data_IF_535902643467
#
_entry.id   IF_535902643467
#
_cell.length_a   1.000
_cell.length_b   1.000
_cell.length_c   1.000
_cell.angle_alpha   90.00
_cell.angle_beta   90.00
_cell.angle_gamma   90.00
#
_symmetry.space_group_name_H-M   'P 1'
#
loop_
_entity.id
_entity.type
_entity.pdbx_description
1 polymer ?
#
# COMPACT_ATOMS: atom_id res chain seq x y z
N UNK A 1 18.08 7.23 22.87
CA UNK A 1 17.54 6.64 21.54
C UNK A 1 17.67 7.10 20.79
N UNK A 2 18.19 8.57 20.25
CA UNK A 2 18.43 9.30 19.08
C UNK A 2 19.53 8.56 18.61
N UNK A 3 20.74 8.50 19.37
CA UNK A 3 22.47 8.18 18.69
C UNK A 3 22.27 6.72 18.64
N UNK A 4 21.21 5.59 19.33
CA UNK A 4 21.55 4.21 18.72
C UNK A 4 21.01 3.98 17.47
N UNK A 5 19.33 5.32 17.16
CA UNK A 5 18.84 5.20 15.57
C UNK A 5 20.10 5.64 14.84
N UNK A 6 20.87 6.96 15.23
CA UNK A 6 21.81 7.15 14.03
C UNK A 6 22.70 6.30 14.01
N UNK A 7 23.48 5.71 14.86
CA UNK A 7 24.57 4.83 15.07
C UNK A 7 24.20 3.54 13.66
N UNK A 8 22.97 3.03 14.09
CA UNK A 8 22.03 2.22 13.28
C UNK A 8 21.81 2.57 11.77
N UNK A 9 21.37 3.64 11.51
CA UNK A 9 21.05 4.33 10.07
C UNK A 9 22.55 4.15 9.54
N UNK A 10 23.57 5.23 10.10
CA UNK A 10 25.14 5.26 9.36
C UNK A 10 25.16 3.33 9.34
N UNK A 11 25.41 3.08 10.30
CA UNK A 11 25.99 1.27 9.71
C UNK A 11 25.35 0.49 8.96
N UNK A 12 24.11 1.01 8.68
CA UNK A 12 22.70 0.58 7.36
C UNK A 12 23.47 1.00 6.33
N UNK A 13 23.50 2.40 6.03
CA UNK A 13 24.01 2.60 5.37
C UNK A 13 25.22 2.69 4.30
N UNK A 14 25.86 1.99 5.47
CA UNK A 14 27.74 1.48 5.16
C UNK A 14 27.56 0.28 4.54
N UNK A 15 26.83 -0.73 5.27
CA UNK A 15 26.61 -2.42 4.58
C UNK A 15 25.67 -2.17 3.77
N UNK A 16 24.54 -1.49 3.43
CA UNK A 16 23.97 -1.53 2.04
C UNK A 16 24.28 -0.27 0.73
N UNK A 17 25.11 0.34 0.73
CA UNK A 17 26.04 1.27 -0.07
C UNK A 17 24.67 2.31 -0.39
N UNK A 18 23.63 2.31 0.23
CA UNK A 18 22.78 3.59 0.31
C UNK A 18 21.42 3.00 1.19
N UNK A 19 20.81 4.22 1.07
CA UNK A 19 19.52 3.85 2.28
C UNK A 19 18.07 3.05 1.72
N UNK A 20 18.68 2.99 0.33
CA UNK A 20 17.40 1.76 -0.04
C UNK A 20 18.05 0.35 -0.14
N UNK A 21 19.41 -0.11 0.03
CA UNK A 21 19.89 -1.43 -0.19
C UNK A 21 19.90 -1.63 -1.79
N UNK A 22 20.89 -2.21 -2.70
CA UNK A 22 21.03 -2.86 -3.68
C UNK A 22 19.41 -4.07 -4.26
N UNK A 23 19.13 -4.16 -3.19
CA UNK A 23 17.97 -5.18 -3.61
C UNK A 23 16.68 -4.69 -3.83
N UNK A 24 16.39 -4.25 -5.34
CA UNK A 24 15.48 -4.22 -5.70
C UNK A 24 14.78 -5.07 -6.51
N UNK A 25 13.28 -5.46 -5.99
CA UNK A 25 12.66 -6.47 -7.00
C UNK A 25 12.95 -6.35 -8.34
N UNK A 26 13.16 -7.53 -8.85
CA UNK A 26 13.13 -7.78 -10.25
C UNK A 26 12.02 -7.28 -11.20
N UNK A 27 10.93 -7.22 -10.46
CA UNK A 27 10.04 -6.44 -11.55
C UNK A 27 9.88 -4.97 -11.62
N UNK A 28 10.50 -4.54 -10.51
CA UNK A 28 10.61 -2.98 -10.40
C UNK A 28 12.12 -2.90 -11.27
N UNK A 29 12.75 -3.34 -10.92
CA UNK A 29 14.49 -2.81 -11.59
C UNK A 29 14.42 -1.98 -12.67
N UNK A 30 14.99 -1.06 -12.94
CA UNK A 30 15.21 -0.30 -13.73
C UNK A 30 13.91 0.38 -14.72
N UNK A 31 12.74 0.33 -13.77
CA UNK A 31 11.61 1.14 -14.20
C UNK A 31 11.65 2.44 -13.74
N UNK A 32 11.20 3.37 -15.17
CA UNK A 32 10.85 4.39 -14.95
C UNK A 32 9.53 4.81 -13.84
N UNK A 33 9.71 5.96 -13.18
CA UNK A 33 8.63 6.14 -12.46
C UNK A 33 7.11 5.82 -12.41
N UNK A 34 6.39 6.00 -14.10
CA UNK A 34 5.58 5.86 -14.80
C UNK A 34 4.98 4.55 -14.48
N UNK A 35 6.22 3.21 -15.11
CA UNK A 35 6.13 2.21 -15.17
C UNK A 35 5.76 1.47 -13.95
N UNK A 36 6.73 2.24 -12.74
CA UNK A 36 6.46 1.93 -11.33
C UNK A 36 5.11 2.28 -10.81
N UNK A 37 3.97 3.23 -11.72
CA UNK A 37 2.66 3.67 -10.70
C UNK A 37 1.98 2.55 -11.58
N UNK A 38 2.05 1.74 -12.79
CA UNK A 38 0.85 1.26 -13.74
C UNK A 38 1.35 -0.52 -13.09
N UNK A 39 2.51 -0.97 -12.38
CA UNK A 39 2.77 -1.78 -11.79
C UNK A 39 1.80 -1.90 -10.73
N UNK A 40 1.91 -0.71 -9.75
CA UNK A 40 1.71 -0.11 -8.66
C UNK A 40 -0.15 -0.29 -8.81
N UNK A 41 -0.78 0.11 -9.92
CA UNK A 41 -1.87 0.42 -10.15
C UNK A 41 -2.68 -1.45 -10.35
N UNK A 42 -1.22 -2.09 -11.25
CA UNK A 42 -2.15 -3.58 -11.31
C UNK A 42 -2.18 -4.39 -9.99
N UNK A 43 -1.17 -3.90 -8.85
CA UNK A 43 -2.18 -4.65 -7.73
C UNK A 43 -2.31 -4.26 -6.46
N UNK A 44 -3.24 -3.01 -6.84
CA UNK A 44 -4.09 -2.50 -6.13
C UNK A 44 -5.46 -3.56 -5.35
N UNK A 45 -5.82 -4.08 -6.72
CA UNK A 45 -6.58 -4.96 -6.44
C UNK A 45 -6.40 -6.46 -5.23
N UNK A 46 -5.68 -6.77 -5.58
CA UNK A 46 -4.61 -7.61 -4.06
C UNK A 46 -4.15 -6.83 -2.86
N UNK A 47 -3.98 -5.81 -3.00
CA UNK A 47 -3.63 -4.83 -1.57
C UNK A 47 -5.53 -4.68 -1.20
N UNK A 48 -6.86 -4.69 -2.07
CA UNK A 48 -8.15 -4.34 -1.40
C UNK A 48 -8.33 -6.21 -1.05
N UNK A 49 -8.12 -7.02 -1.79
CA UNK A 49 -8.32 -8.80 -1.67
C UNK A 49 -7.79 -9.13 -0.56
N UNK A 50 -6.28 -8.27 0.05
CA UNK A 50 -5.99 -8.93 1.49
C UNK A 50 -6.04 -7.73 2.34
N UNK A 51 -7.11 -7.02 2.73
CA UNK A 51 -7.81 -6.12 3.26
C UNK A 51 -9.40 -7.03 3.78
N UNK A 52 -10.22 -6.87 2.65
CA UNK A 52 -11.31 -7.52 2.54
C UNK A 52 -11.54 -9.09 3.14
N UNK A 53 -10.48 -9.80 2.16
CA UNK A 53 -10.51 -10.94 2.58
C UNK A 53 -9.08 -11.87 2.20
N UNK A 54 -8.17 -12.01 3.72
CA UNK A 54 -7.12 -12.63 3.61
C UNK A 54 -7.19 -13.97 4.34
N UNK A 55 -7.67 -14.71 3.42
CA UNK A 55 -7.98 -16.35 3.01
C UNK A 55 -6.57 -17.11 2.58
N UNK A 56 -6.13 -16.34 1.47
CA UNK A 56 -4.92 -17.04 1.31
C UNK A 56 -3.63 -15.79 1.37
N UNK A 57 -2.79 -16.40 2.65
CA UNK A 57 -1.67 -15.53 3.25
C UNK A 57 0.07 -16.05 2.74
N UNK A 58 0.58 -15.15 1.96
CA UNK A 58 2.10 -15.75 1.83
C UNK A 58 3.24 -14.32 2.34
N UNK A 59 4.22 -14.97 2.61
CA UNK A 59 4.95 -13.69 3.38
C UNK A 59 5.77 -12.98 2.63
N UNK A 60 5.52 -13.48 1.40
CA UNK A 60 6.37 -12.55 0.17
C UNK A 60 6.14 -13.16 -1.05
N UNK A 61 5.40 -12.10 -1.83
CA UNK A 61 5.17 -12.83 -3.33
C UNK A 61 6.07 -12.60 -4.18
N UNK A 62 6.10 -13.57 -4.75
CA UNK A 62 6.99 -14.12 -5.63
C UNK A 62 6.83 -13.20 -7.17
N UNK A 63 7.63 -12.82 -7.84
CA UNK A 63 7.38 -12.28 -9.02
C UNK A 63 6.54 -13.58 -10.03
N UNK A 64 6.78 -15.08 -9.59
CA UNK A 64 5.73 -15.75 -10.75
C UNK A 64 4.31 -15.82 -10.43
N UNK A 65 3.82 -15.17 -9.22
CA UNK A 65 2.69 -15.17 -7.94
C UNK A 65 2.31 -13.74 -8.94
N UNK A 66 2.41 -12.84 -8.92
CA UNK A 66 1.98 -11.34 -9.56
C UNK A 66 2.20 -11.15 -10.73
N UNK A 67 0.70 -10.91 -11.82
CA UNK A 67 1.43 -10.49 -12.95
C UNK A 67 1.48 -8.80 -12.77
N UNK A 68 2.76 -8.36 -13.31
CA UNK A 68 2.75 -7.07 -13.16
C UNK A 68 3.00 -6.60 -15.09
N UNK A 69 2.14 -5.62 -15.24
CA UNK A 69 2.50 -4.63 -16.21
C UNK A 69 2.92 -3.74 -16.43
N UNK A 70 4.31 -3.46 -16.97
CA UNK A 70 5.09 -2.23 -17.35
C UNK A 70 4.29 -1.16 -18.59
N UNK A 71 3.73 -1.68 -19.16
CA UNK A 71 2.43 -1.07 -20.25
C UNK A 71 0.81 -1.08 -20.13
N UNK A 72 0.40 -0.09 -20.48
CA UNK A 72 -0.98 -0.03 -20.37
C UNK A 72 -1.60 -1.21 -20.88
N UNK A 73 -2.56 -2.10 -20.00
CA UNK A 73 -3.19 -3.14 -20.32
C UNK A 73 -4.75 -2.82 -19.72
N UNK A 74 -5.81 -3.66 -20.07
CA UNK A 74 -6.75 -4.06 -19.49
C UNK A 74 -7.22 -4.52 -18.24
N UNK A 75 -6.53 -5.26 -17.74
CA UNK A 75 -5.92 -5.42 -16.27
C UNK A 75 -5.52 -4.74 -15.45
N UNK A 76 -5.71 -3.53 -15.77
CA UNK A 76 -5.51 -2.36 -15.20
C UNK A 76 -6.53 -1.50 -14.76
N UNK A 77 -7.68 -2.13 -15.12
CA UNK A 77 -9.06 -0.84 -14.88
C UNK A 77 -9.14 -1.60 -13.65
N UNK A 78 -9.20 -2.39 -13.01
CA UNK A 78 -9.97 -3.11 -11.86
C UNK A 78 -8.69 -2.17 -10.92
N UNK A 79 -8.07 -1.86 -11.09
CA UNK A 79 -7.25 -0.68 -10.04
C UNK A 79 -7.18 0.32 -10.26
N UNK A 80 -7.22 1.04 -11.11
CA UNK A 80 -7.96 2.30 -11.85
C UNK A 80 -9.29 2.82 -10.63
N UNK A 81 -10.49 1.45 -11.09
CA UNK A 81 -12.20 1.93 -10.43
C UNK A 81 -11.34 2.10 -8.95
N UNK A 82 -10.41 0.87 -8.41
CA UNK A 82 -10.44 0.65 -6.83
C UNK A 82 -10.10 2.13 -6.94
N UNK A 83 -8.65 2.55 -7.20
CA UNK A 83 -7.98 4.07 -7.08
C UNK A 83 -9.31 5.20 -6.88
N UNK A 84 -10.16 5.70 -8.11
CA UNK A 84 -11.40 6.29 -8.36
C UNK A 84 -12.41 6.18 -7.05
N UNK A 85 -12.62 5.03 -7.21
CA UNK A 85 -14.02 4.66 -6.10
C UNK A 85 -13.36 5.30 -4.20
N UNK A 86 -11.87 5.08 -4.25
CA UNK A 86 -11.50 5.31 -2.86
C UNK A 86 -11.38 7.03 -2.72
N UNK A 87 -11.07 7.68 -4.07
CA UNK A 87 -10.57 8.98 -4.33
C UNK A 87 -12.37 9.52 -4.02
N UNK A 88 -13.14 9.34 -4.75
CA UNK A 88 -14.33 9.75 -4.92
C UNK A 88 -15.57 9.66 -3.36
N UNK A 89 -15.28 8.28 -2.67
CA UNK A 89 -15.84 8.37 -1.46
C UNK A 89 -15.19 9.01 -0.28
N UNK A 90 -13.32 9.33 -0.47
CA UNK A 90 -13.04 10.40 0.15
C UNK A 90 -13.60 11.72 0.28
N UNK A 91 -13.92 12.19 -1.54
CA UNK A 91 -14.31 13.52 -1.31
C UNK A 91 -16.00 13.43 -0.65
N UNK A 92 -16.99 13.00 -1.38
CA UNK A 92 -18.08 12.80 -0.30
C UNK A 92 -17.82 12.25 1.08
N UNK A 93 -17.04 11.61 1.15
CA UNK A 93 -16.97 11.39 3.09
C UNK A 93 -16.48 12.54 3.84
N UNK A 94 -15.36 13.45 3.91
CA UNK A 94 -15.23 14.33 3.99
C UNK A 94 -15.84 15.58 4.86
N UNK A 95 -16.70 15.80 4.07
CA UNK A 95 -17.99 16.59 4.79
C UNK A 95 -18.70 16.00 5.71
N UNK A 96 -19.19 14.91 5.61
CA UNK A 96 -20.65 14.55 6.39
C UNK A 96 -19.54 13.15 7.32
N UNK A 97 -18.83 12.81 6.79
CA UNK A 97 -17.93 11.57 7.78
C UNK A 97 -16.91 11.33 7.80
N UNK A 98 -16.02 12.99 8.84
CA UNK A 98 -15.04 12.79 9.12
C UNK A 98 -13.68 11.80 9.05
N UNK A 99 -14.28 11.13 10.29
CA UNK A 99 -13.69 9.72 10.50
C UNK A 99 -13.65 8.90 9.51
N UNK A 100 -14.57 8.56 8.67
CA UNK A 100 -14.07 7.39 7.21
C UNK A 100 -13.28 8.41 6.43
N UNK A 101 -13.25 9.74 6.12
CA UNK A 101 -12.07 10.68 5.28
C UNK A 101 -10.73 10.30 5.98
N UNK A 102 -10.90 10.70 7.18
CA UNK A 102 -9.40 10.28 8.00
C UNK A 102 -8.72 8.60 7.90
N UNK A 103 -9.94 7.63 7.64
CA UNK A 103 -9.32 6.42 8.01
C UNK A 103 -8.93 5.89 6.26
N UNK A 104 -9.44 6.29 5.58
CA UNK A 104 -9.30 6.86 3.95
C UNK A 104 -7.98 7.21 3.50
N UNK A 105 -7.65 8.11 4.16
CA UNK A 105 -6.86 9.29 3.78
C UNK A 105 -5.16 8.55 4.64
N UNK A 106 -5.57 7.88 5.61
CA UNK A 106 -4.58 7.35 6.28
C UNK A 106 -4.08 6.06 5.93
N UNK A 107 -5.12 5.46 5.21
CA UNK A 107 -4.88 3.84 4.34
C UNK A 107 -4.02 4.24 3.06
N UNK A 108 -4.35 5.52 2.52
CA UNK A 108 -3.03 6.09 1.28
C UNK A 108 -1.85 6.10 1.91
N UNK A 109 -1.92 6.79 2.74
CA UNK A 109 -0.78 7.57 3.45
C UNK A 109 0.43 6.47 3.79
N UNK A 110 -0.67 5.71 4.49
CA UNK A 110 0.19 4.67 5.67
C UNK A 110 0.96 3.13 3.83
N UNK A 111 0.10 3.46 3.06
CA UNK A 111 1.18 2.38 2.09
C UNK A 111 1.74 3.11 1.10
N UNK A 112 1.62 4.64 0.64
CA UNK A 112 2.89 5.62 0.29
C UNK A 112 4.13 4.89 -0.02
N UNK A 113 4.80 4.89 1.05
CA UNK A 113 6.18 4.58 1.21
C UNK A 113 6.47 3.22 0.76
N UNK A 114 5.51 1.81 0.79
CA UNK A 114 5.84 0.83 0.31
C UNK A 114 5.30 0.52 -0.63
N UNK A 115 4.63 1.53 -1.47
CA UNK A 115 4.31 1.35 -2.95
C UNK A 115 5.24 1.45 -3.97
N UNK A 116 6.63 1.55 -3.60
CA UNK A 116 7.53 1.61 -4.88
C UNK A 116 7.59 2.43 -5.86
N UNK A 117 6.30 3.36 -5.44
CA UNK A 117 6.39 4.61 -6.87
C UNK A 117 7.57 5.20 -6.63
N UNK A 118 8.09 6.34 -5.48
CA UNK A 118 8.83 6.67 -5.05
C UNK A 118 10.51 5.89 -5.17
N UNK A 119 10.41 5.20 -3.89
CA UNK A 119 11.66 4.65 -3.47
C UNK A 119 11.34 3.33 -3.90
N UNK A 120 12.10 2.32 -4.80
CA UNK A 120 12.00 1.26 -5.02
C UNK A 120 12.16 0.85 -3.86
N UNK A 121 11.65 -0.57 -3.79
CA UNK A 121 12.08 -1.47 -2.46
C UNK A 121 12.00 -2.86 -3.17
N UNK A 122 12.83 -3.89 -1.95
CA UNK A 122 13.03 -5.07 -2.23
C UNK A 122 11.76 -5.70 -2.70
N UNK A 123 10.75 -5.48 -1.79
CA UNK A 123 9.42 -6.05 -2.08
C UNK A 123 8.30 -5.69 -2.61
N UNK A 124 7.57 -6.56 -3.69
CA UNK A 124 6.59 -5.89 -4.42
C UNK A 124 5.00 -5.33 -3.36
N UNK A 125 4.99 -6.22 -2.87
CA UNK A 125 3.98 -6.47 -1.51
C UNK A 125 4.55 -7.75 -0.38
N UNK A 126 3.57 -7.45 0.63
CA UNK A 126 4.13 -8.12 2.07
C UNK A 126 3.09 -8.06 2.64
N UNK A 127 2.51 -8.77 3.59
CA UNK A 127 1.45 -8.91 4.52
C UNK A 127 2.13 -7.57 5.81
N UNK A 128 3.09 -7.87 6.04
CA UNK A 128 3.69 -7.37 6.73
C UNK A 128 3.48 -5.79 7.14
N UNK A 129 4.03 -5.05 5.53
CA UNK A 129 3.43 -3.70 5.05
C UNK A 129 2.44 -3.60 5.08
N UNK A 130 1.11 -4.37 5.49
CA UNK A 130 -0.28 -3.76 5.38
C UNK A 130 -0.74 -3.67 7.13
N UNK A 131 0.40 -3.65 8.05
CA UNK A 131 -0.18 -3.78 9.24
C UNK A 131 -0.44 -2.57 9.84
N UNK A 132 0.63 -1.10 9.48
CA UNK A 132 0.29 -0.48 9.50
C UNK A 132 -1.66 0.64 8.85
N UNK A 133 -1.38 -0.28 7.54
CA UNK A 133 -2.84 0.64 6.78
C UNK A 133 -3.88 -0.34 7.41
N UNK A 134 -3.91 -1.62 7.76
CA UNK A 134 -4.81 -1.98 8.74
C UNK A 134 -5.74 -1.47 9.97
N UNK A 135 -4.70 -1.09 10.70
CA UNK A 135 -5.28 -0.35 11.90
C UNK A 135 -6.08 1.23 11.29
N UNK A 136 -6.41 1.52 9.80
CA UNK A 136 -7.31 2.70 9.56
C UNK A 136 -8.32 2.16 9.37
N UNK A 137 -8.27 0.24 8.51
CA UNK A 137 -9.39 -0.40 8.76
C UNK A 137 -10.45 -0.45 9.84
N UNK A 138 -9.54 -1.04 11.12
CA UNK A 138 -9.91 -1.18 12.05
C UNK A 138 -11.00 -0.49 12.37
N UNK A 139 -10.31 0.96 12.32
CA UNK A 139 -10.85 1.88 13.16
C UNK A 139 -12.70 1.77 12.35
N UNK A 140 -12.01 2.05 10.97
CA UNK A 140 -13.46 2.18 10.36
C UNK A 140 -14.87 1.26 10.85
N UNK A 141 -14.22 0.11 11.02
CA UNK A 141 -15.40 -0.75 11.42
C UNK A 141 -15.50 -0.59 12.67
N UNK A 142 -14.36 -0.26 13.66
CA UNK A 142 -15.10 0.24 14.84
C UNK A 142 -16.01 1.38 15.39
N UNK A 143 -15.97 2.28 14.37
CA UNK A 143 -16.88 3.75 14.40
C UNK A 143 -18.07 3.54 13.48
N UNK A 144 -17.89 2.32 12.65
CA UNK A 144 -19.39 2.04 11.42
C UNK A 144 -20.07 1.17 12.70
N UNK A 145 -19.93 0.27 13.02
CA UNK A 145 -20.39 -0.47 13.93
C UNK A 145 -21.72 0.06 15.24
N UNK A 146 -21.34 0.92 15.77
CA UNK A 146 -22.06 1.67 16.75
C UNK A 146 -23.69 2.35 16.06
N UNK A 147 -22.73 3.32 15.08
CA UNK A 147 -23.53 3.79 14.14
C UNK A 147 -24.52 3.24 13.29
N UNK A 148 -24.18 1.78 12.91
CA UNK A 148 -25.24 0.71 11.95
C UNK A 148 -26.01 0.57 13.44
N UNK A 149 -25.98 0.26 14.66
CA UNK A 149 -26.58 -0.22 15.73
C UNK A 149 -27.43 0.27 16.03
N UNK A 150 -27.50 1.85 15.93
CA UNK A 150 -28.43 2.81 16.68
C UNK A 150 -29.47 3.33 15.56
N UNK A 151 -29.02 2.68 14.11
CA UNK A 151 -29.90 2.92 13.38
C UNK A 151 -30.89 1.73 12.97
N UNK A 152 -30.84 0.38 14.01
CA UNK A 152 -31.76 -0.75 13.72
C UNK A 152 -32.81 -0.64 14.76
#
# INVERSE_FOLDING_TARGET
MTLFAALFLFVRVQILEGIGGDVTHPAIQNLGLVQRSLVMLGLLPEFGRLFLWPAQLFADYSPQQVHTHTTWHFELIPGLLLLLSVVTLWFICRRRQPVVAFVLAWVVIAIAPVANILIPTGILIAERTLLVPSLGVVLAVATLVPWVMEKL
#
